data_IF_125038945081
#
_entry.id   IF_125038945081
#
_cell.length_a   1.000
_cell.length_b   1.000
_cell.length_c   1.000
_cell.angle_alpha   90.00
_cell.angle_beta   90.00
_cell.angle_gamma   90.00
#
_symmetry.space_group_name_H-M   'P 1'
#
loop_
_entity.id
_entity.type
_entity.pdbx_description
1 polymer ?
#
# COMPACT_ATOMS: atom_id res chain seq x y z
N UNK A 1 5.76 -2.80 5.57
CA UNK A 1 4.86 -2.30 3.94
C UNK A 1 5.28 -1.11 3.77
N UNK A 2 5.90 -0.68 3.26
CA UNK A 2 6.22 0.51 2.63
C UNK A 2 5.90 1.49 1.39
N UNK A 3 5.66 3.02 1.86
CA UNK A 3 5.03 3.33 0.32
C UNK A 3 5.42 2.75 -1.23
N UNK A 4 6.01 2.75 -1.60
CA UNK A 4 7.01 2.28 -2.55
C UNK A 4 6.35 0.65 -2.67
N UNK A 5 6.71 0.36 -1.62
CA UNK A 5 5.62 -1.58 -1.70
C UNK A 5 3.69 -0.95 -2.31
N UNK A 6 2.88 -0.12 -1.67
CA UNK A 6 2.20 -0.01 -2.07
C UNK A 6 1.90 0.29 -3.28
N UNK A 7 3.12 1.67 -3.81
CA UNK A 7 2.78 2.08 -5.35
C UNK A 7 3.07 1.10 -6.31
N UNK A 8 4.19 0.12 -6.48
CA UNK A 8 4.29 -1.05 -7.05
C UNK A 8 2.85 -2.13 -6.62
N UNK A 9 2.09 -2.21 -5.94
CA UNK A 9 1.30 -3.26 -6.10
C UNK A 9 0.14 -2.39 -6.69
N UNK A 10 -0.23 -1.29 -6.41
CA UNK A 10 -1.48 -0.37 -7.54
C UNK A 10 -1.19 -0.63 -8.58
N UNK A 11 0.14 -0.53 -9.61
CA UNK A 11 0.78 -0.15 -10.69
C UNK A 11 0.70 -1.67 -11.33
N UNK A 12 1.04 -2.72 -10.30
CA UNK A 12 0.93 -4.07 -10.81
C UNK A 12 -0.67 -4.14 -11.38
N UNK A 13 -1.12 -4.03 -10.46
CA UNK A 13 -2.62 -4.40 -10.40
C UNK A 13 -3.15 -3.71 -11.82
N UNK A 14 -3.22 -2.70 -11.69
CA UNK A 14 -3.84 -1.82 -13.24
C UNK A 14 -3.04 -2.63 -14.12
N UNK A 15 -1.64 -2.90 -14.38
CA UNK A 15 -1.80 -3.76 -15.32
C UNK A 15 -2.21 -4.71 -16.04
N UNK A 16 -2.32 -5.43 -14.68
CA UNK A 16 -3.17 -6.70 -14.95
C UNK A 16 -4.55 -6.83 -15.36
N UNK A 17 -5.12 -5.76 -15.13
CA UNK A 17 -6.41 -5.68 -15.12
C UNK A 17 -6.77 -4.91 -17.01
N UNK A 18 -5.22 -4.97 -17.26
CA UNK A 18 -4.67 -3.70 -19.20
C UNK A 18 -5.89 -2.72 -19.05
N UNK A 19 -6.05 -1.66 -18.38
CA UNK A 19 -6.34 -0.32 -17.91
C UNK A 19 -5.23 0.13 -17.96
N UNK A 20 -5.45 1.78 -19.04
CA UNK A 20 -5.04 2.84 -18.92
C UNK A 20 -4.56 3.41 -16.90
N UNK A 21 -3.93 4.62 -17.44
CA UNK A 21 -4.01 5.18 -15.95
C UNK A 21 -5.27 6.57 -16.24
N UNK A 22 -5.37 6.87 -17.52
CA UNK A 22 -6.48 7.62 -17.77
C UNK A 22 -7.77 6.59 -17.18
N UNK A 23 -8.25 5.56 -17.82
CA UNK A 23 -8.97 4.73 -17.44
C UNK A 23 -9.07 4.37 -16.08
N UNK A 24 -8.24 3.93 -15.12
CA UNK A 24 -7.84 4.23 -13.71
C UNK A 24 -8.36 5.37 -12.79
N UNK A 25 -8.03 6.84 -13.45
CA UNK A 25 -8.30 7.92 -12.94
C UNK A 25 -10.05 8.17 -13.19
N UNK A 26 -10.46 7.87 -14.24
CA UNK A 26 -11.98 8.03 -14.52
C UNK A 26 -12.56 7.11 -13.23
N UNK A 27 -12.27 5.75 -13.59
CA UNK A 27 -12.90 4.69 -12.68
C UNK A 27 -12.72 5.53 -10.85
N UNK A 28 -11.55 5.73 -10.50
CA UNK A 28 -11.99 6.27 -9.54
C UNK A 28 -12.27 7.70 -8.64
N UNK A 29 -12.36 7.88 -10.21
CA UNK A 29 -13.49 9.60 -10.41
C UNK A 29 -11.78 10.60 -9.31
N UNK A 30 -10.41 10.75 -9.70
CA UNK A 30 -9.95 11.56 -9.80
C UNK A 30 -9.50 12.02 -10.55
N UNK A 31 -8.17 13.38 -11.28
CA UNK A 31 -7.62 13.80 -12.24
C UNK A 31 -6.56 12.92 -12.46
N UNK A 32 -6.23 12.28 -13.84
CA UNK A 32 -5.25 11.60 -14.48
C UNK A 32 -3.92 11.63 -13.50
N UNK A 33 -3.45 13.16 -13.43
CA UNK A 33 -2.11 13.82 -13.02
C UNK A 33 -1.98 13.10 -11.40
N UNK A 34 -3.27 13.39 -11.21
CA UNK A 34 -3.21 11.88 -10.03
C UNK A 34 -2.36 10.70 -9.62
N UNK A 35 -3.38 9.96 -10.76
CA UNK A 35 -2.68 8.69 -11.19
C UNK A 35 -1.04 8.59 -11.32
N UNK A 36 -0.60 9.23 -12.36
CA UNK A 36 0.52 9.32 -12.82
C UNK A 36 1.51 9.83 -11.68
N UNK A 37 1.04 11.06 -10.64
CA UNK A 37 2.09 11.25 -9.26
C UNK A 37 2.03 10.11 -8.25
N UNK A 38 0.93 9.23 -8.13
CA UNK A 38 1.03 8.22 -7.27
C UNK A 38 1.76 7.01 -7.63
N UNK A 39 1.72 6.62 -9.17
CA UNK A 39 2.24 5.46 -9.91
C UNK A 39 3.85 6.40 -9.80
N UNK A 40 4.33 7.78 -10.03
CA UNK A 40 5.55 7.89 -9.64
C UNK A 40 6.26 8.03 -8.48
N UNK A 41 5.27 8.00 -7.61
CA UNK A 41 5.89 8.19 -5.77
C UNK A 41 6.18 10.10 -5.76
N UNK A 42 5.66 10.56 -6.53
CA UNK A 42 5.95 11.96 -6.37
C UNK A 42 5.19 13.06 -5.38
N UNK A 43 3.94 12.39 -5.14
CA UNK A 43 3.04 13.51 -4.29
C UNK A 43 2.07 12.26 -3.09
N UNK A 44 1.84 12.91 -2.04
CA UNK A 44 1.63 12.29 -1.11
C UNK A 44 0.04 12.59 -1.65
N UNK A 45 -0.83 11.17 -1.20
CA UNK A 45 -1.98 10.91 -1.79
C UNK A 45 -2.43 10.69 -0.49
N UNK A 46 -3.83 11.44 -0.35
CA UNK A 46 -4.76 11.46 0.56
C UNK A 46 -5.48 9.92 0.82
N UNK A 47 -5.68 9.47 2.02
CA UNK A 47 -6.58 8.73 2.63
C UNK A 47 -7.66 8.35 1.01
N UNK A 48 -8.54 9.25 1.87
CA UNK A 48 -9.91 9.06 0.75
C UNK A 48 -9.63 8.55 -0.76
N UNK A 49 -8.77 9.41 -1.16
CA UNK A 49 -8.55 9.06 -3.00
C UNK A 49 -7.27 7.74 -2.96
N UNK A 50 -6.73 7.20 -2.20
CA UNK A 50 -6.04 6.12 -1.81
C UNK A 50 -7.11 4.98 -1.99
N UNK A 51 -8.37 5.26 -1.19
CA UNK A 51 -9.44 3.94 -1.05
C UNK A 51 -10.16 4.17 -2.01
N UNK A 52 -10.42 5.12 -3.10
CA UNK A 52 -11.30 4.88 -4.21
C UNK A 52 -10.78 4.75 -5.57
N UNK A 53 -9.11 4.96 -5.28
CA UNK A 53 -7.99 4.24 -6.02
C UNK A 53 -8.38 2.78 -6.15
N UNK A 54 -8.28 1.96 -5.01
CA UNK A 54 -8.03 0.66 -4.50
C UNK A 54 -9.32 0.09 -5.07
N UNK A 55 -10.34 0.76 -4.75
CA UNK A 55 -11.61 0.25 -5.08
C UNK A 55 -12.05 0.35 -6.77
N UNK A 56 -11.27 1.04 -7.32
CA UNK A 56 -10.68 1.20 -8.85
C UNK A 56 -10.10 0.24 -9.68
N UNK A 57 -9.28 -0.59 -8.65
CA UNK A 57 -8.58 -1.67 -8.75
C UNK A 57 -9.24 -2.86 -8.71
N UNK A 58 -10.19 -2.82 -7.75
CA UNK A 58 -10.94 -4.36 -7.23
C UNK A 58 -9.81 -4.57 -5.97
N UNK A 59 -9.26 -3.99 -5.68
CA UNK A 59 -8.38 -4.22 -3.66
C UNK A 59 -8.98 -3.58 -2.75
N UNK A 60 -9.00 -4.32 -1.60
CA UNK A 60 -9.58 -3.77 -0.26
C UNK A 60 -7.65 -3.98 0.50
N UNK A 61 -8.29 -2.61 1.14
CA UNK A 61 -7.25 -2.72 2.63
C UNK A 61 -7.62 -3.15 3.64
N UNK A 62 -6.90 -4.37 4.36
CA UNK A 62 -7.36 -4.43 5.79
C UNK A 62 -5.88 -4.20 6.49
N UNK A 63 -6.51 -3.69 8.14
CA UNK A 63 -5.88 -3.28 9.02
C UNK A 63 -5.95 -4.80 10.17
N UNK A 64 -4.41 -4.76 10.10
CA UNK A 64 -4.11 -5.86 11.22
C UNK A 64 -3.76 -5.23 12.58
N UNK A 65 -3.62 -6.01 13.62
CA UNK A 65 -3.10 -5.56 14.71
C UNK A 65 -1.30 -5.69 14.24
N UNK A 66 -0.50 -4.14 15.06
CA UNK A 66 0.89 -4.29 14.63
C UNK A 66 1.43 -5.66 15.61
N UNK A 67 2.23 -6.25 15.34
CA UNK A 67 3.44 -6.53 16.28
C UNK A 67 3.57 -5.51 17.60
N UNK A 68 3.15 -5.31 18.17
CA UNK A 68 3.31 -4.33 19.53
C UNK A 68 4.90 -4.02 20.00
N UNK A 69 5.31 -3.58 20.47
CA UNK A 69 6.77 -3.10 20.84
C UNK A 69 6.73 -4.49 21.51
N UNK A 70 8.17 -5.36 21.21
CA UNK A 70 8.36 -6.70 21.90
C UNK A 70 8.60 -5.98 24.23
N UNK A 71 7.48 -6.70 24.58
CA UNK A 71 7.19 -6.35 25.80
C UNK A 71 9.28 -7.02 26.35
N UNK A 72 9.80 -6.52 27.51
CA UNK A 72 10.92 -6.68 28.02
C UNK A 72 10.83 -8.45 27.98
N UNK A 73 9.94 -8.76 29.03
CA UNK A 73 9.70 -10.33 28.50
C UNK A 73 10.07 -11.23 27.46
N UNK A 74 9.65 -10.93 26.23
CA UNK A 74 9.85 -11.22 24.85
C UNK A 74 11.30 -11.23 24.00
N UNK A 75 11.65 -10.11 24.64
CA UNK A 75 13.03 -10.04 24.57
C UNK A 75 13.92 -10.66 24.66
N UNK A 76 13.84 -10.93 26.22
CA UNK A 76 14.51 -11.90 26.85
C UNK A 76 14.48 -13.17 26.30
N UNK A 77 13.68 -13.73 25.62
CA UNK A 77 13.72 -15.03 25.09
C UNK A 77 14.44 -15.24 23.98
N UNK A 78 14.55 -13.88 23.16
CA UNK A 78 15.09 -13.72 22.02
C UNK A 78 16.95 -13.88 22.42
N UNK A 79 17.20 -13.42 23.18
CA UNK A 79 18.95 -13.96 23.51
C UNK A 79 19.14 -14.87 24.43
N UNK A 80 18.27 -15.64 24.49
CA UNK A 80 19.25 -16.58 24.99
C UNK A 80 18.93 -18.24 24.65
N UNK A 81 18.78 -18.10 23.18
CA UNK A 81 18.82 -19.49 22.55
C UNK A 81 20.32 -19.50 22.39
N UNK A 82 21.45 -18.72 22.21
CA UNK A 82 22.47 -18.73 22.05
C UNK A 82 23.90 -19.38 22.77
N UNK A 83 23.07 -19.60 23.77
CA UNK A 83 24.06 -20.37 24.80
C UNK A 83 23.32 -21.50 25.17
N UNK A 84 24.12 -22.63 24.00
CA UNK A 84 23.79 -24.25 24.32
C UNK A 84 25.41 -24.37 22.68
#
# INVERSE_FOLDING_TARGET
>A
MTTKEIIAQLTARRRELKITQDELARRAGVNRRTIVAIEAGTSDVGLRRLLRVLMALDMRLTLSPGVGRPTEAELTSIFRDDND
#
